data_IF_726133067610
#
_entry.id   IF_726133067610
#
_cell.length_a   1.000
_cell.length_b   1.000
_cell.length_c   1.000
_cell.angle_alpha   90.00
_cell.angle_beta   90.00
_cell.angle_gamma   90.00
#
_symmetry.space_group_name_H-M   'P 1'
#
loop_
_entity.id
_entity.type
_entity.pdbx_description
1 polymer ?
#
# COMPACT_ATOMS: atom_id res chain seq x y z
N UNK A 1 15.63 18.89 -10.99
CA UNK A 1 15.81 18.21 -9.88
C UNK A 1 15.50 18.74 -8.37
N UNK A 2 16.13 19.72 -7.87
CA UNK A 2 16.39 19.81 -6.76
C UNK A 2 14.70 20.72 -6.20
N UNK A 3 13.96 20.75 -7.46
CA UNK A 3 12.33 21.13 -6.81
C UNK A 3 11.57 20.02 -6.46
N UNK A 4 11.77 18.65 -7.34
CA UNK A 4 11.13 17.74 -6.70
C UNK A 4 11.96 16.75 -5.93
N UNK A 5 13.11 17.12 -5.09
CA UNK A 5 13.81 16.72 -4.12
C UNK A 5 12.86 17.22 -2.93
N UNK A 6 12.66 18.88 -2.72
CA UNK A 6 12.11 19.38 -1.93
C UNK A 6 10.40 19.04 -1.55
N UNK A 7 9.87 18.72 -2.87
CA UNK A 7 8.79 18.32 -2.41
C UNK A 7 8.43 17.06 -2.07
N UNK A 8 9.46 16.18 -2.48
CA UNK A 8 9.49 14.82 -2.20
C UNK A 8 9.37 14.76 -0.40
N UNK A 9 10.46 15.51 -0.09
CA UNK A 9 11.25 15.73 1.63
C UNK A 9 9.85 16.06 2.53
N UNK A 10 9.14 17.24 1.85
CA UNK A 10 7.86 17.79 2.18
C UNK A 10 6.91 17.01 2.91
N UNK A 11 6.31 15.80 1.76
CA UNK A 11 5.56 14.92 2.02
C UNK A 11 6.18 14.21 2.62
N UNK A 12 7.45 13.74 2.94
CA UNK A 12 7.63 12.72 4.19
C UNK A 12 7.37 12.92 5.24
N UNK A 13 7.81 14.13 5.52
CA UNK A 13 7.97 15.35 6.80
C UNK A 13 6.57 15.48 7.41
N UNK A 14 5.52 15.20 6.17
CA UNK A 14 4.08 15.44 6.39
C UNK A 14 3.36 13.79 6.91
N UNK A 15 4.37 12.71 6.27
CA UNK A 15 3.23 11.94 6.88
C UNK A 15 3.90 11.20 8.07
N UNK A 16 5.61 11.39 8.28
CA UNK A 16 5.70 11.43 9.83
C UNK A 16 5.27 12.34 10.88
N UNK A 17 4.70 13.13 10.19
CA UNK A 17 3.76 14.59 11.73
C UNK A 17 2.68 13.58 12.26
N UNK A 18 1.65 12.95 10.77
CA UNK A 18 0.65 12.04 10.88
C UNK A 18 0.93 10.89 11.65
N UNK A 19 2.29 10.63 11.80
CA UNK A 19 2.27 9.87 13.04
C UNK A 19 2.31 9.90 14.42
N UNK A 20 2.41 10.88 14.38
CA UNK A 20 2.74 11.61 15.98
C UNK A 20 1.94 12.80 16.43
N UNK A 21 1.55 13.23 15.53
CA UNK A 21 -0.37 14.09 15.97
C UNK A 21 -1.52 13.56 15.70
N UNK A 22 -2.17 13.06 17.29
CA UNK A 22 -3.16 13.25 17.52
C UNK A 22 -4.28 13.46 16.60
N UNK A 23 -4.83 12.95 15.85
CA UNK A 23 -5.69 13.53 14.65
C UNK A 23 -7.67 12.84 15.43
N UNK A 24 -8.37 13.85 15.33
CA UNK A 24 -9.88 13.43 15.74
C UNK A 24 -10.34 12.23 14.92
N UNK A 25 -11.42 12.02 15.38
CA UNK A 25 -12.47 10.85 14.13
C UNK A 25 -12.96 10.99 13.20
N UNK A 26 -13.48 12.42 13.40
CA UNK A 26 -13.82 12.98 12.04
C UNK A 26 -12.88 13.04 11.33
N UNK A 27 -11.43 13.86 11.64
CA UNK A 27 -10.40 13.93 10.73
C UNK A 27 -9.99 12.40 10.01
N UNK A 28 -10.05 11.37 11.11
CA UNK A 28 -9.70 9.98 10.19
C UNK A 28 -10.63 9.64 9.61
N UNK A 29 -12.03 9.89 9.84
CA UNK A 29 -12.91 9.26 8.58
C UNK A 29 -12.96 10.09 7.07
N UNK A 30 -12.50 11.21 7.35
CA UNK A 30 -12.26 11.95 5.84
C UNK A 30 -10.87 11.41 4.81
N UNK A 31 -10.06 11.22 5.72
CA UNK A 31 -8.30 10.95 5.50
C UNK A 31 -8.77 9.26 4.82
N UNK A 32 -9.22 8.35 5.68
CA UNK A 32 -9.80 7.13 5.21
C UNK A 32 -10.69 6.86 3.88
N UNK A 33 -11.72 7.63 3.53
CA UNK A 33 -12.36 8.14 2.86
C UNK A 33 -11.25 8.91 1.68
N UNK A 34 -10.63 9.56 1.59
CA UNK A 34 -9.73 10.16 0.57
C UNK A 34 -8.76 8.90 0.18
N UNK A 35 -8.48 8.03 1.20
CA UNK A 35 -7.74 7.13 0.76
C UNK A 35 -7.72 5.53 -0.02
N UNK A 36 -9.11 5.67 0.34
CA UNK A 36 -9.84 4.64 -0.56
C UNK A 36 -10.19 5.26 -1.72
N UNK A 37 -10.52 6.75 -2.07
CA UNK A 37 -11.04 7.43 -3.34
C UNK A 37 -9.45 7.26 -3.91
N UNK A 38 -8.23 7.63 -3.29
CA UNK A 38 -6.47 6.99 -4.15
C UNK A 38 -6.85 6.24 -4.56
N UNK A 39 -7.31 5.25 -3.84
CA UNK A 39 -6.72 3.54 -4.22
C UNK A 39 -7.60 3.49 -5.46
N UNK A 40 -8.83 3.93 -5.37
CA UNK A 40 -9.91 3.31 -6.50
C UNK A 40 -9.38 4.56 -8.12
N UNK A 41 -8.88 5.47 -7.97
CA UNK A 41 -8.30 6.74 -9.11
C UNK A 41 -7.31 5.79 -9.33
N UNK A 42 -6.21 5.03 -8.48
CA UNK A 42 -5.45 4.44 -9.45
C UNK A 42 -5.13 3.17 -9.61
N UNK A 43 -6.80 2.48 -9.48
CA UNK A 43 -7.06 1.19 -10.07
C UNK A 43 -7.52 1.35 -11.48
N UNK A 44 -8.33 2.38 -11.18
CA UNK A 44 -9.01 2.61 -13.26
C UNK A 44 -7.74 3.17 -13.64
N UNK A 45 -6.76 4.19 -13.31
CA UNK A 45 -5.92 4.39 -14.40
C UNK A 45 -4.76 3.56 -14.93
N UNK A 46 -4.24 2.17 -13.87
CA UNK A 46 -4.06 0.83 -14.02
C UNK A 46 -4.89 0.23 -15.39
N UNK A 47 -6.16 -0.01 -15.14
CA UNK A 47 -6.94 -0.64 -16.34
C UNK A 47 -6.70 -0.08 -17.89
N UNK A 48 -6.38 1.88 -18.14
CA UNK A 48 -6.62 2.14 -19.16
C UNK A 48 -4.97 2.68 -19.78
N UNK A 49 -4.03 2.40 -18.99
CA UNK A 49 -2.92 2.09 -19.19
C UNK A 49 -2.22 1.54 -20.41
N UNK A 50 -1.48 1.81 -21.69
CA UNK A 50 -1.43 1.24 -22.68
C UNK A 50 -0.15 0.97 -22.86
N UNK A 51 1.00 1.96 -22.59
CA UNK A 51 2.00 1.35 -22.11
C UNK A 51 2.80 1.49 -20.82
N UNK A 52 3.42 0.95 -20.17
CA UNK A 52 4.60 0.82 -19.03
C UNK A 52 4.96 1.90 -18.46
N UNK A 53 5.70 2.65 -19.40
CA UNK A 53 6.33 4.09 -18.92
C UNK A 53 5.20 5.53 -19.10
N UNK A 54 4.03 4.81 -19.60
CA UNK A 54 3.39 6.09 -19.10
C UNK A 54 3.19 6.28 -17.35
N UNK A 55 3.39 5.05 -16.60
CA UNK A 55 3.22 5.15 -15.17
C UNK A 55 4.38 4.74 -14.70
N UNK A 56 5.19 5.40 -15.48
CA UNK A 56 6.79 5.60 -14.60
C UNK A 56 7.32 6.17 -12.96
N UNK A 57 5.63 7.10 -13.02
CA UNK A 57 6.04 7.44 -11.41
C UNK A 57 5.11 6.48 -10.46
N UNK A 58 4.79 5.07 -10.82
CA UNK A 58 3.58 4.05 -9.89
C UNK A 58 4.32 3.75 -8.58
N UNK A 59 5.86 3.52 -8.90
CA UNK A 59 6.03 2.22 -7.86
C UNK A 59 6.43 3.73 -6.69
N UNK A 60 6.53 5.38 -6.80
CA UNK A 60 6.63 6.40 -6.14
C UNK A 60 5.21 6.54 -5.45
N UNK A 61 4.48 6.64 -6.29
CA UNK A 61 2.96 6.03 -5.61
C UNK A 61 2.45 5.13 -4.79
N UNK A 62 2.87 3.96 -5.12
CA UNK A 62 2.69 2.85 -4.45
C UNK A 62 3.73 3.13 -2.97
N UNK A 63 4.53 3.92 -3.10
CA UNK A 63 5.47 3.88 -1.52
C UNK A 63 4.46 5.09 -0.51
N UNK A 64 4.18 6.23 -1.39
CA UNK A 64 3.55 7.45 -0.64
C UNK A 64 2.25 7.00 -0.20
N UNK A 65 1.33 6.06 -1.00
CA UNK A 65 -0.03 5.29 -0.31
C UNK A 65 0.28 4.23 0.34
N UNK A 66 1.00 3.45 0.58
CA UNK A 66 1.48 3.02 1.68
C UNK A 66 2.34 3.47 2.61
N UNK A 67 3.09 4.47 3.31
CA UNK A 67 3.03 5.51 4.50
C UNK A 67 1.68 6.26 4.96
N UNK A 68 1.11 6.83 3.73
CA UNK A 68 -0.18 7.29 3.91
C UNK A 68 -1.25 6.23 4.83
N UNK A 69 -1.63 5.07 4.20
CA UNK A 69 -2.08 4.23 4.51
C UNK A 69 -1.83 3.43 6.38
N UNK A 70 -0.08 3.72 6.84
CA UNK A 70 0.50 3.21 7.69
C UNK A 70 -0.13 3.90 8.86
N UNK A 71 0.19 5.52 8.32
CA UNK A 71 0.06 6.50 9.24
C UNK A 71 -1.39 6.85 10.04
N UNK A 72 -2.81 6.32 8.47
CA UNK A 72 -3.99 6.08 9.37
C UNK A 72 -3.75 4.83 9.92
N UNK A 73 -3.51 3.89 9.81
CA UNK A 73 -3.33 2.48 10.57
C UNK A 73 -2.93 2.83 12.30
N UNK A 74 -1.70 3.62 12.24
CA UNK A 74 -1.58 3.80 13.17
C UNK A 74 -2.85 4.76 14.35
N UNK A 75 -2.98 6.14 13.36
CA UNK A 75 -4.17 7.10 13.94
C UNK A 75 -5.16 6.09 14.58
N UNK A 76 -5.55 4.82 13.76
CA UNK A 76 -6.81 4.12 14.16
C UNK A 76 -6.96 3.64 15.36
N UNK A 77 -5.06 2.81 15.31
CA UNK A 77 -5.08 2.66 16.56
C UNK A 77 -4.97 3.04 17.69
N UNK A 78 -4.34 4.48 17.67
CA UNK A 78 -4.40 5.49 19.10
C UNK A 78 -6.08 5.91 19.33
N UNK A 79 -6.75 5.73 18.23
CA UNK A 79 -8.07 6.01 18.61
C UNK A 79 -8.91 4.85 19.34
N UNK A 80 -8.70 3.64 18.53
CA UNK A 80 -9.27 2.64 19.26
C UNK A 80 -9.07 2.31 21.05
N UNK A 81 -7.70 2.45 21.05
CA UNK A 81 -6.99 2.18 22.35
C UNK A 81 -7.38 3.24 23.44
N UNK A 82 -7.44 4.43 23.24
CA UNK A 82 -7.68 5.70 23.87
C UNK A 82 -9.44 6.23 23.87
N UNK A 83 -10.10 5.98 23.19
CA UNK A 83 -10.94 6.97 23.00
C UNK A 83 -12.68 5.35 22.92
N UNK A 84 -12.12 4.20 22.77
CA UNK A 84 -12.88 3.14 22.12
C UNK A 84 -13.54 3.75 20.77
N UNK A 85 -13.56 4.63 20.42
CA UNK A 85 -13.96 5.30 18.93
C UNK A 85 -13.43 5.69 17.96
N UNK A 86 -12.99 5.03 16.60
CA UNK A 86 -12.35 5.20 16.20
C UNK A 86 -12.51 6.17 14.18
N UNK A 87 -14.18 6.59 15.15
CA UNK A 87 -15.05 6.80 13.83
C UNK A 87 -15.78 6.34 12.92
N UNK A 88 -16.97 6.67 12.12
CA UNK A 88 -17.94 6.39 11.68
C UNK A 88 -17.41 5.12 10.72
N UNK A 89 -16.69 5.44 9.55
CA UNK A 89 -16.06 5.03 8.70
C UNK A 89 -15.62 3.55 9.05
N UNK A 90 -14.92 3.03 10.23
CA UNK A 90 -14.67 1.80 11.10
C UNK A 90 -15.41 1.32 11.54
N UNK A 91 -16.30 1.95 12.35
CA UNK A 91 -17.54 1.58 12.99
C UNK A 91 -18.68 0.88 11.97
N UNK A 92 -19.17 1.75 10.54
CA UNK A 92 -19.82 1.14 9.88
C UNK A 92 -19.09 -0.44 8.80
N UNK A 93 -17.99 -0.39 8.59
CA UNK A 93 -16.93 -1.42 8.12
C UNK A 93 -17.45 -2.54 8.84
N UNK A 94 -16.64 -2.36 10.28
CA UNK A 94 -16.82 -3.38 10.73
C UNK A 94 -18.12 -4.17 10.97
N UNK A 95 -19.09 -3.10 10.92
CA UNK A 95 -20.62 -3.85 10.79
C UNK A 95 -20.99 -4.18 10.10
N UNK A 96 -20.95 -4.03 8.92
CA UNK A 96 -21.26 -4.36 7.57
C UNK A 96 -20.50 -5.83 7.55
N UNK A 97 -19.31 -5.66 7.40
CA UNK A 97 -18.33 -7.40 7.80
C UNK A 97 -19.19 -8.22 8.39
N UNK A 98 -18.74 -7.59 9.51
CA UNK A 98 -19.26 -8.63 10.52
C UNK A 98 -20.99 -9.09 10.46
N UNK A 99 -21.60 -8.41 10.36
CA UNK A 99 -23.27 -8.50 9.91
C UNK A 99 -23.92 -7.86 11.54
N UNK A 100 -23.05 -7.97 12.32
CA UNK A 100 -23.50 -7.67 13.63
C UNK A 100 -23.03 -9.01 14.93
N UNK A 101 -22.21 -9.79 14.36
CA UNK A 101 -21.95 -11.44 14.44
C UNK A 101 -20.40 -11.11 14.59
N UNK A 102 -19.95 -11.42 15.95
CA UNK A 102 -18.11 -11.08 15.92
C UNK A 102 -17.67 -12.40 15.70
N UNK A 103 -18.54 -13.37 15.46
CA UNK A 103 -18.32 -14.89 15.21
C UNK A 103 -18.16 -14.87 13.48
N UNK A 104 -19.07 -14.61 12.71
CA UNK A 104 -19.02 -14.35 10.94
C UNK A 104 -18.20 -13.47 10.72
N UNK A 105 -17.98 -12.20 11.45
CA UNK A 105 -16.60 -10.87 11.45
C UNK A 105 -15.62 -11.84 11.41
N UNK A 106 -14.99 -12.56 12.24
CA UNK A 106 -13.63 -13.60 12.74
C UNK A 106 -13.72 -14.37 11.64
N UNK A 107 -14.75 -14.87 11.40
CA UNK A 107 -14.09 -16.03 10.06
C UNK A 107 -13.62 -15.33 8.53
N UNK A 108 -14.85 -13.89 8.11
CA UNK A 108 -14.43 -13.25 7.41
C UNK A 108 -12.91 -12.59 7.30
N UNK A 109 -12.38 -11.97 8.52
CA UNK A 109 -11.67 -12.00 8.92
C UNK A 109 -10.69 -12.73 8.36
N UNK A 110 -10.21 -13.91 8.71
CA UNK A 110 -9.16 -14.76 8.96
C UNK A 110 -9.50 -15.22 7.20
N UNK A 111 -10.48 -15.01 6.94
CA UNK A 111 -10.26 -15.67 5.17
C UNK A 111 -9.70 -14.45 4.30
N UNK A 112 -10.06 -13.10 4.72
CA UNK A 112 -9.39 -11.96 3.81
C UNK A 112 -7.86 -11.90 4.13
N UNK A 113 -7.74 -12.21 5.65
CA UNK A 113 -6.08 -12.21 5.63
C UNK A 113 -5.28 -13.38 4.84
N UNK A 114 -5.58 -14.45 4.71
CA UNK A 114 -5.67 -15.71 3.80
C UNK A 114 -5.08 -15.12 2.67
N UNK A 115 -6.45 -14.91 2.20
CA UNK A 115 -6.79 -14.11 0.60
C UNK A 115 -5.13 -12.90 0.17
N UNK A 116 -5.13 -11.91 1.79
CA UNK A 116 -4.54 -10.81 1.43
C UNK A 116 -2.83 -11.26 1.28
N UNK A 117 -2.44 -12.40 2.43
CA UNK A 117 -1.49 -12.75 2.43
C UNK A 117 -0.94 -13.85 1.18
N UNK A 118 -1.67 -15.58 1.23
CA UNK A 118 -1.73 -16.10 -0.06
C UNK A 118 -1.47 -15.68 -1.49
N UNK A 119 -2.32 -14.74 -2.09
CA UNK A 119 -2.53 -14.85 -3.08
C UNK A 119 -2.56 -13.17 -3.28
N UNK A 120 -2.74 -12.34 -2.74
CA UNK A 120 -1.96 -11.09 -3.21
C UNK A 120 -0.46 -10.63 -3.30
N UNK A 121 -0.25 -10.59 -1.82
CA UNK A 121 1.15 -10.60 -1.78
C UNK A 121 1.98 -11.46 -1.92
N UNK A 122 2.24 -12.58 -2.01
CA UNK A 122 3.23 -13.46 -2.59
C UNK A 122 2.66 -13.55 -4.50
N UNK A 123 1.77 -13.23 -4.55
CA UNK A 123 1.10 -13.21 -5.92
C UNK A 123 1.98 -11.77 -6.89
N UNK A 124 1.72 -11.01 -6.10
CA UNK A 124 2.39 -9.78 -6.54
C UNK A 124 3.73 -9.34 -6.32
N UNK A 125 4.22 -9.92 -5.43
CA UNK A 125 5.62 -10.25 -5.08
C UNK A 125 6.56 -10.92 -6.17
N UNK A 126 5.89 -12.15 -6.53
CA UNK A 126 6.67 -13.19 -7.50
C UNK A 126 6.60 -12.00 -8.61
N UNK A 127 5.27 -12.08 -9.19
CA UNK A 127 4.96 -11.42 -10.52
C UNK A 127 6.22 -10.78 -10.66
N UNK A 128 6.21 -9.14 -9.69
CA UNK A 128 7.04 -8.03 -9.57
C UNK A 128 8.53 -8.51 -9.92
N UNK A 129 8.84 -9.47 -9.10
CA UNK A 129 10.14 -9.81 -8.90
C UNK A 129 10.61 -10.93 -10.50
N UNK A 130 9.37 -11.83 -10.33
CA UNK A 130 9.91 -12.69 -12.14
C UNK A 130 10.40 -11.59 -13.48
N UNK A 131 9.09 -10.57 -13.42
CA UNK A 131 9.17 -9.65 -14.59
C UNK A 131 10.39 -8.82 -14.60
N UNK A 132 10.89 -8.30 -13.53
CA UNK A 132 11.82 -7.44 -12.86
C UNK A 132 13.20 -8.00 -13.51
N UNK A 133 13.52 -9.26 -13.20
CA UNK A 133 14.55 -10.15 -13.89
C UNK A 133 14.66 -10.57 -15.23
N UNK A 134 13.40 -10.98 -15.67
CA UNK A 134 13.53 -10.98 -17.55
C UNK A 134 13.80 -9.97 -17.83
N UNK A 135 13.26 -8.30 -17.77
CA UNK A 135 13.46 -7.34 -18.35
C UNK A 135 14.80 -7.29 -17.85
N UNK A 136 15.21 -7.38 -17.19
CA UNK A 136 17.14 -6.97 -16.55
C UNK A 136 18.08 -7.73 -17.32
N UNK A 137 17.91 -9.43 -17.46
CA UNK A 137 18.27 -10.44 -18.45
C UNK A 137 18.19 -10.27 -19.85
N UNK A 138 17.32 -9.59 -20.26
CA UNK A 138 17.15 -9.14 -21.87
C UNK A 138 17.53 -8.08 -22.05
N UNK A 139 18.05 -7.12 -21.23
CA UNK A 139 18.52 -5.90 -21.94
C UNK A 139 19.96 -6.11 -22.51
N UNK A 140 20.98 -6.30 -22.33
CA UNK A 140 22.06 -6.79 -23.27
C UNK A 140 22.17 -7.16 -24.53
N UNK A 141 20.74 -8.40 -24.83
CA UNK A 141 20.15 -8.94 -25.97
C UNK A 141 19.52 -7.60 -26.51
N UNK A 142 18.85 -6.86 -26.20
CA UNK A 142 17.95 -5.25 -26.67
C UNK A 142 18.75 -5.01 -27.43
N UNK A 143 20.20 -4.43 -26.16
CA UNK A 143 21.19 -3.75 -26.85
C UNK A 143 21.76 -3.74 -28.14
N UNK A 144 22.38 -5.44 -28.00
CA UNK A 144 22.65 -5.48 -28.93
C UNK A 144 22.19 -5.62 -30.91
N UNK A 145 21.04 -5.64 -30.47
CA UNK A 145 19.90 -5.64 -31.49
C UNK A 145 19.76 -4.23 -31.99
N UNK A 146 19.68 -3.18 -31.31
CA UNK A 146 19.90 -1.83 -31.56
C UNK A 146 21.28 -1.55 -32.37
N UNK A 147 22.16 -1.94 -31.90
CA UNK A 147 23.59 -1.65 -32.46
C UNK A 147 23.47 -2.81 -33.97
N UNK A 148 23.43 -3.80 -33.95
CA UNK A 148 23.06 -4.65 -35.13
C UNK A 148 22.55 -3.91 -36.52
N UNK A 149 21.11 -3.14 -35.79
CA UNK A 149 20.68 -2.08 -36.66
C UNK A 149 21.09 -1.10 -37.02
N UNK A 150 21.59 -0.15 -36.15
CA UNK A 150 22.47 0.38 -36.45
C UNK A 150 23.24 0.38 -37.26
N UNK A 151 24.77 -0.69 -37.55
CA UNK A 151 25.28 -0.66 -38.19
C UNK A 151 24.81 -1.29 -39.50
N UNK A 152 24.23 -1.80 -39.85
CA UNK A 152 22.95 -2.13 -40.82
C UNK A 152 22.82 -0.96 -41.99
N UNK A 153 22.34 0.40 -40.75
CA UNK A 153 21.73 1.17 -41.32
C UNK A 153 20.09 1.31 -41.75
N UNK A 154 20.10 0.23 -40.98
CA UNK A 154 18.26 0.03 -40.58
C UNK A 154 17.75 1.48 -40.03
N UNK A 155 18.72 2.05 -38.44
CA UNK A 155 18.25 3.00 -37.90
C UNK A 155 18.98 4.06 -37.79
N UNK A 156 18.85 5.03 -37.90
CA UNK A 156 19.84 6.02 -37.62
C UNK A 156 19.82 6.24 -35.88
N UNK A 157 21.24 7.04 -36.04
CA UNK A 157 21.83 7.45 -34.50
C UNK A 157 20.78 7.81 -33.09
N UNK A 158 20.40 8.62 -33.98
CA UNK A 158 18.74 9.55 -33.05
C UNK A 158 18.19 8.53 -32.60
N UNK A 159 17.74 7.45 -33.68
CA UNK A 159 16.72 6.41 -33.39
C UNK A 159 17.19 4.85 -32.27
N UNK A 160 18.74 5.16 -32.50
CA UNK A 160 19.31 4.60 -31.76
C UNK A 160 19.56 4.57 -30.33
N UNK A 161 19.40 5.99 -30.01
CA UNK A 161 20.11 6.23 -28.74
C UNK A 161 18.56 6.68 -27.89
N UNK A 162 17.77 7.11 -29.30
CA UNK A 162 16.01 7.36 -28.18
C UNK A 162 15.78 5.56 -27.85
N UNK A 163 16.03 4.06 -28.32
CA UNK A 163 15.71 3.13 -28.23
C UNK A 163 16.20 2.96 -27.16
N UNK A 164 17.86 2.82 -27.05
CA UNK A 164 18.46 2.71 -25.96
C UNK A 164 18.02 3.46 -24.16
N UNK A 165 17.45 4.87 -24.55
CA UNK A 165 17.00 5.36 -23.21
C UNK A 165 15.44 5.05 -23.18
N UNK A 166 14.99 4.27 -24.18
CA UNK A 166 13.43 3.65 -23.60
C UNK A 166 13.62 1.95 -22.43
N UNK A 167 14.77 1.66 -23.69
CA UNK A 167 15.15 0.00 -22.88
C UNK A 167 15.60 0.59 -21.25
N UNK A 168 16.56 1.60 -21.19
CA UNK A 168 17.12 2.15 -19.39
C UNK A 168 15.85 2.44 -18.76
N UNK A 169 14.88 3.50 -19.17
CA UNK A 169 13.27 3.97 -18.57
C UNK A 169 13.26 2.60 -17.94
N UNK A 170 12.66 1.38 -19.23
CA UNK A 170 11.51 0.65 -18.58
C UNK A 170 12.72 -0.54 -17.18
N UNK A 171 13.96 -0.55 -17.61
CA UNK A 171 14.28 -1.32 -16.73
C UNK A 171 14.46 -0.58 -15.15
N UNK A 172 14.73 0.64 -15.50
CA UNK A 172 14.61 1.32 -14.19
C UNK A 172 13.33 1.44 -13.33
N UNK A 173 12.37 1.57 -14.02
CA UNK A 173 11.05 1.34 -13.69
C UNK A 173 10.99 -0.22 -13.27
N UNK A 174 11.22 -1.36 -14.09
CA UNK A 174 10.67 -2.41 -13.12
C UNK A 174 11.39 -3.02 -11.85
N UNK A 175 12.74 -1.94 -11.88
CA UNK A 175 13.77 -2.51 -10.62
C UNK A 175 12.89 -2.01 -9.31
N UNK A 176 12.39 -0.51 -9.68
CA UNK A 176 12.31 0.14 -9.14
C UNK A 176 10.37 -0.15 -8.53
N UNK A 177 9.79 -0.96 -9.59
CA UNK A 177 8.30 -2.00 -8.97
C UNK A 177 8.71 -2.72 -8.11
N UNK A 178 9.80 -3.67 -8.29
CA UNK A 178 10.13 -4.57 -7.28
C UNK A 178 10.59 -4.47 -5.96
N UNK A 179 11.20 -3.41 -5.90
CA UNK A 179 11.30 -2.60 -4.14
C UNK A 179 10.21 -2.16 -4.32
N UNK A 180 9.15 -1.57 -4.74
CA UNK A 180 7.65 -0.68 -3.90
C UNK A 180 6.57 -2.02 -3.61
N UNK A 181 6.91 -3.16 -4.22
CA UNK A 181 6.44 -4.54 -4.01
C UNK A 181 6.99 -5.39 -2.50
N UNK A 182 7.66 -5.22 -2.52
CA UNK A 182 8.45 -5.45 -1.17
C UNK A 182 8.07 -4.33 0.07
N UNK A 183 8.25 -3.31 -0.28
CA UNK A 183 7.74 -2.57 0.94
C UNK A 183 6.32 -2.17 1.22
N UNK A 184 5.30 -2.63 0.41
CA UNK A 184 3.95 -3.22 0.25
C UNK A 184 3.96 -4.24 0.86
N UNK A 185 4.41 -4.95 0.76
CA UNK A 185 4.20 -7.32 1.92
C UNK A 185 5.09 -6.40 3.10
N UNK A 186 5.53 -5.31 3.55
CA UNK A 186 5.98 -4.69 4.29
C UNK A 186 4.91 -4.22 5.68
N UNK A 187 3.99 -3.55 4.77
CA UNK A 187 3.07 -2.61 5.28
C UNK A 187 2.11 -3.71 5.54
N UNK A 188 1.49 -5.30 4.76
CA UNK A 188 0.32 -6.22 5.34
C UNK A 188 0.66 -6.91 6.30
N UNK A 189 2.33 -6.95 6.45
CA UNK A 189 2.75 -7.44 7.81
C UNK A 189 2.42 -6.86 9.13
N UNK A 190 2.71 -5.39 8.76
CA UNK A 190 2.83 -4.51 9.92
C UNK A 190 1.03 -4.41 10.15
N UNK A 191 0.51 -4.08 9.34
CA UNK A 191 -1.02 -4.37 9.07
C UNK A 191 -1.81 -5.39 10.65
N UNK A 192 -1.34 -6.76 9.97
CA UNK A 192 -2.05 -7.72 10.95
C UNK A 192 -1.24 -7.61 12.38
N UNK A 193 -0.16 -7.28 12.36
CA UNK A 193 0.24 -6.88 13.96
C UNK A 193 -0.27 -5.72 14.72
N UNK A 194 -0.44 -4.89 14.20
CA UNK A 194 -1.43 -3.98 14.55
C UNK A 194 -3.13 -4.15 14.77
N UNK A 195 -3.43 -5.41 13.71
CA UNK A 195 -4.75 -5.59 14.06
C UNK A 195 -4.51 -6.48 15.82
N UNK A 196 -3.60 -7.67 15.62
CA UNK A 196 -3.44 -8.02 17.18
C UNK A 196 -3.44 -7.28 18.20
N UNK A 197 -2.32 -5.92 18.23
CA UNK A 197 -2.55 -5.00 19.47
C UNK A 197 -3.81 -4.20 19.72
N UNK A 198 -4.82 -4.12 18.80
CA UNK A 198 -5.44 -3.63 18.23
C UNK A 198 -6.59 -4.26 19.54
N UNK A 199 -6.43 -5.63 19.07
CA UNK A 199 -7.73 -6.45 19.74
C UNK A 199 -7.05 -7.09 21.17
N UNK A 200 -6.09 -7.38 21.47
CA UNK A 200 -5.40 -7.84 22.59
C UNK A 200 -5.43 -5.98 23.70
N UNK A 201 -4.49 -5.50 23.37
CA UNK A 201 -4.87 -3.84 24.01
C UNK A 201 -5.67 -3.30 24.01
N UNK A 202 -6.90 -3.20 23.23
CA UNK A 202 -8.57 -2.81 23.16
C UNK A 202 -9.06 -3.80 24.71
N UNK A 203 -9.48 -4.88 24.40
CA UNK A 203 -9.17 -6.09 25.24
C UNK A 203 -9.01 -5.26 26.78
N UNK A 204 -7.68 -5.57 26.82
CA UNK A 204 -7.47 -4.95 28.35
C UNK A 204 -7.36 -3.94 28.58
N UNK A 205 -7.79 -2.75 27.85
CA UNK A 205 -7.77 -1.41 28.12
C UNK A 205 -9.38 -1.06 28.25
N UNK A 206 -10.30 -1.89 28.06
CA UNK A 206 -12.07 -1.86 28.21
C UNK A 206 -12.22 -3.13 29.29
N UNK A 207 -11.38 -4.23 29.97
CA UNK A 207 -11.40 -4.39 30.97
C UNK A 207 -10.75 -3.39 32.35
N UNK A 208 -9.71 -2.57 32.54
CA UNK A 208 -9.11 -2.41 33.15
C UNK A 208 -9.73 -0.57 33.35
N UNK A 209 -9.86 0.00 32.25
CA UNK A 209 -10.79 1.31 32.19
C UNK A 209 -11.82 1.55 32.22
N UNK A 210 -12.63 0.59 30.94
CA UNK A 210 -14.00 0.44 30.81
C UNK A 210 -15.20 -0.30 31.75
N UNK A 211 -14.19 -1.10 32.89
CA UNK A 211 -14.47 -1.72 33.70
C UNK A 211 -16.02 -3.01 32.88
N UNK A 212 -15.26 -3.08 31.45
CA UNK A 212 -16.26 -4.34 30.73
C UNK A 212 -15.74 -5.77 31.22
N UNK A 213 -16.85 -6.79 31.36
CA UNK A 213 -16.53 -8.17 31.32
C UNK A 213 -15.41 -8.56 30.33
N UNK A 214 -14.66 -9.38 30.39
CA UNK A 214 -13.95 -10.08 28.72
C UNK A 214 -15.16 -10.04 27.94
N UNK A 215 -15.92 -10.65 27.71
CA UNK A 215 -16.69 -10.98 26.28
C UNK A 215 -17.17 -9.96 26.21
N UNK A 216 -18.12 -8.59 26.77
CA UNK A 216 -17.86 -7.27 26.16
C UNK A 216 -16.74 -6.44 25.55
N UNK A 217 -15.32 -6.66 26.19
CA UNK A 217 -14.74 -6.42 25.75
C UNK A 217 -13.97 -6.51 24.59
N UNK A 218 -14.10 -8.21 24.20
CA UNK A 218 -13.78 -8.67 23.36
C UNK A 218 -15.26 -8.22 21.88
N UNK A 219 -16.02 -8.55 22.28
CA UNK A 219 -16.88 -7.57 21.36
C UNK A 219 -17.13 -6.29 20.67
N UNK A 220 -17.18 -5.66 21.75
CA UNK A 220 -16.79 -4.19 21.27
C UNK A 220 -15.58 -4.13 20.63
N UNK A 221 -13.86 -4.60 20.91
CA UNK A 221 -12.86 -4.57 20.38
C UNK A 221 -13.18 -4.76 19.33
N UNK A 222 -13.43 -6.05 19.20
CA UNK A 222 -13.43 -6.64 18.15
C UNK A 222 -13.94 -6.48 16.45
N UNK A 223 -15.05 -5.82 16.95
CA UNK A 223 -15.76 -5.16 15.56
C UNK A 223 -14.95 -4.13 15.33
N UNK A 224 -13.74 -3.25 16.07
CA UNK A 224 -13.29 -1.85 16.13
C UNK A 224 -12.11 -2.19 15.07
N UNK A 225 -11.63 -3.93 15.18
CA UNK A 225 -10.03 -3.49 14.62
C UNK A 225 -10.24 -4.63 13.43
#
# INVERSE_FOLDING_TARGET
>A
RQRQMYIRDRYLLAAVIFFIVPISSNLLDVMLALNISIALIVLFNTLFVKEVLDMSFFPTLLLFTTIFRISLNVSSTRLILTTGNPGNVVQTFGQFVGGGDLIVGAIVFIILVIIQFVVINKGSERVAEVTARFTLDAMPGKQMAIDADLNTGAITEKQARERRNKIQEESAFFGSMDGATKYVKGDAAAGLIITFVNLAGGTIMGILRGGMTFQEAIEHYGVLT
#
